data_IF_666198939158
#
_entry.id   IF_666198939158
#
_cell.length_a   1.000
_cell.length_b   1.000
_cell.length_c   1.000
_cell.angle_alpha   90.00
_cell.angle_beta   90.00
_cell.angle_gamma   90.00
#
_symmetry.space_group_name_H-M   'P 1'
#
loop_
_entity.id
_entity.type
_entity.pdbx_description
1 polymer ?
#
# COMPACT_ATOMS: atom_id res chain seq x y z
N UNK A 1 -2.47 -1.38 -0.84
CA UNK A 1 -1.51 -2.09 -1.48
C UNK A 1 -1.09 -3.70 -1.36
N UNK A 2 -1.78 -4.06 -0.54
CA UNK A 2 -1.62 -5.56 -0.43
C UNK A 2 -1.78 -6.51 -1.73
N UNK A 3 -3.21 -5.89 -2.31
CA UNK A 3 -3.63 -6.61 -3.61
C UNK A 3 -2.10 -6.63 -4.70
N UNK A 4 -1.75 -5.50 -4.94
CA UNK A 4 0.06 -5.41 -5.84
C UNK A 4 1.00 -6.46 -5.29
N UNK A 5 1.21 -6.45 -3.83
CA UNK A 5 2.03 -7.57 -3.21
C UNK A 5 1.67 -8.90 -3.58
N UNK A 6 0.63 -9.11 -3.58
CA UNK A 6 -0.18 -10.63 -4.08
C UNK A 6 -0.14 -10.75 -5.06
N UNK A 7 -0.16 -10.15 -6.34
CA UNK A 7 -0.30 -10.04 -7.60
C UNK A 7 1.30 -10.53 -7.47
N UNK A 8 2.04 -9.31 -7.56
CA UNK A 8 3.51 -9.96 -7.72
C UNK A 8 3.88 -11.27 -7.26
N UNK A 9 3.87 -11.89 -6.22
CA UNK A 9 4.29 -12.84 -5.51
C UNK A 9 3.61 -14.10 -6.56
N UNK A 10 2.31 -14.12 -6.73
CA UNK A 10 1.61 -15.02 -7.81
C UNK A 10 2.46 -15.11 -8.96
N UNK A 11 2.28 -13.87 -9.68
CA UNK A 11 2.48 -14.03 -11.07
C UNK A 11 4.12 -13.41 -11.61
N UNK A 12 4.67 -13.53 -10.38
CA UNK A 12 6.58 -12.79 -10.42
C UNK A 12 6.87 -11.86 -11.31
N UNK A 13 5.51 -10.26 -11.32
CA UNK A 13 5.72 -9.62 -12.40
C UNK A 13 4.24 -8.71 -11.88
N UNK A 14 4.31 -7.46 -12.53
CA UNK A 14 3.25 -6.37 -12.13
C UNK A 14 3.78 -5.41 -13.52
N UNK A 15 2.25 -5.46 -14.33
CA UNK A 15 2.40 -4.51 -15.03
C UNK A 15 2.77 -2.46 -14.87
N UNK A 16 3.11 -2.01 -15.80
CA UNK A 16 3.71 -0.54 -15.73
C UNK A 16 3.25 0.25 -13.87
N UNK A 17 2.16 0.58 -13.78
CA UNK A 17 1.13 1.42 -13.39
C UNK A 17 1.35 0.61 -11.78
N UNK A 18 1.38 -0.69 -11.96
CA UNK A 18 1.74 -1.43 -10.55
C UNK A 18 2.94 -1.34 -10.34
N UNK A 19 3.79 -1.52 -10.83
CA UNK A 19 5.15 -1.17 -10.58
C UNK A 19 5.43 0.27 -9.73
N UNK A 20 4.83 0.98 -10.45
CA UNK A 20 5.10 2.64 -10.05
C UNK A 20 4.46 2.82 -8.83
N UNK A 21 2.93 2.70 -8.95
CA UNK A 21 2.28 2.75 -7.63
C UNK A 21 3.06 2.26 -6.79
N UNK A 22 3.42 0.92 -6.66
CA UNK A 22 3.75 0.09 -5.75
C UNK A 22 5.45 0.34 -5.46
N UNK A 23 6.65 0.43 -6.64
CA UNK A 23 7.66 1.22 -5.71
C UNK A 23 7.24 2.43 -5.13
N UNK A 24 6.08 3.43 -5.56
CA UNK A 24 6.43 4.54 -4.50
C UNK A 24 6.05 4.83 -3.30
N UNK A 25 5.20 3.38 -2.77
CA UNK A 25 4.35 3.03 -1.96
C UNK A 25 5.71 2.60 -0.92
N UNK A 26 7.08 1.81 -1.39
CA UNK A 26 8.30 1.10 -1.19
C UNK A 26 8.78 2.01 -0.59
N UNK A 27 9.40 3.18 -1.56
CA UNK A 27 10.32 4.39 -1.06
C UNK A 27 9.60 5.33 0.05
N UNK A 28 8.39 5.44 0.13
CA UNK A 28 7.45 5.91 1.50
C UNK A 28 7.86 5.59 2.61
N UNK A 29 8.31 3.94 2.54
CA UNK A 29 7.85 3.51 4.34
C UNK A 29 9.17 3.11 4.20
N UNK A 30 10.39 3.71 3.50
CA UNK A 30 12.05 3.95 3.74
C UNK A 30 12.61 2.83 3.35
N UNK A 31 12.26 2.37 1.92
CA UNK A 31 13.06 0.93 1.37
C UNK A 31 13.95 2.23 0.46
N UNK A 32 15.14 1.95 0.22
CA UNK A 32 16.08 2.36 0.08
C UNK A 32 16.57 2.10 -1.89
N UNK A 33 17.01 2.91 -2.82
CA UNK A 33 16.71 2.45 -4.30
C UNK A 33 17.85 1.34 -4.02
N UNK A 34 18.87 0.99 -3.44
CA UNK A 34 19.27 -0.56 -3.65
C UNK A 34 18.58 -1.51 -3.23
N UNK A 35 17.92 -1.43 -1.76
CA UNK A 35 17.15 -2.24 -1.16
C UNK A 35 15.77 -2.66 -2.27
N UNK A 36 15.69 -1.45 -2.75
CA UNK A 36 14.30 -1.56 -4.04
C UNK A 36 14.80 -1.97 -5.02
N UNK A 37 15.73 -2.23 -5.85
CA UNK A 37 16.45 -2.68 -6.84
C UNK A 37 16.17 -4.50 -7.04
N UNK A 38 17.18 -4.21 -5.32
CA UNK A 38 16.97 -6.33 -5.04
C UNK A 38 15.68 -6.30 -4.90
N UNK A 39 14.71 -6.30 -4.38
CA UNK A 39 13.10 -6.46 -4.12
C UNK A 39 12.34 -6.51 -5.66
N UNK A 40 12.84 -5.78 -6.74
CA UNK A 40 12.08 -6.19 -8.10
C UNK A 40 12.64 -7.34 -8.48
N UNK A 41 14.14 -6.82 -8.61
CA UNK A 41 15.18 -8.49 -9.34
C UNK A 41 14.89 -9.67 -8.49
N UNK A 42 14.48 -9.68 -7.02
CA UNK A 42 13.93 -11.12 -6.47
C UNK A 42 12.84 -11.57 -6.93
N UNK A 43 11.55 -10.52 -6.83
CA UNK A 43 10.72 -10.84 -7.62
C UNK A 43 10.09 -10.86 -8.77
N UNK A 44 11.44 -10.42 -9.80
CA UNK A 44 10.76 -10.67 -11.37
C UNK A 44 11.58 -12.20 -11.44
N UNK A 45 11.05 -13.31 -11.03
CA UNK A 45 11.35 -14.33 -11.64
C UNK A 45 11.26 -14.82 -12.55
N UNK A 46 12.17 -15.59 -13.52
CA UNK A 46 12.17 -15.70 -15.28
C UNK A 46 12.54 -14.75 -15.82
N UNK A 47 13.12 -13.77 -15.50
CA UNK A 47 13.84 -12.39 -16.50
C UNK A 47 15.67 -13.02 -16.18
N UNK A 48 16.45 -12.75 -16.33
CA UNK A 48 17.91 -12.76 -17.06
C UNK A 48 18.17 -11.28 -16.12
N UNK A 49 19.39 -11.31 -15.38
CA UNK A 49 19.95 -10.08 -14.82
C UNK A 49 20.00 -8.70 -15.79
N UNK A 50 20.02 -9.48 -17.31
CA UNK A 50 20.21 -8.59 -18.22
C UNK A 50 18.99 -7.54 -18.96
N UNK A 51 18.09 -8.82 -18.97
CA UNK A 51 16.81 -8.45 -19.16
C UNK A 51 16.13 -7.71 -17.86
N UNK A 52 16.36 -8.00 -16.98
CA UNK A 52 15.93 -7.20 -15.54
C UNK A 52 16.28 -5.42 -15.67
N UNK A 53 17.92 -5.56 -16.10
CA UNK A 53 18.86 -4.24 -16.33
C UNK A 53 18.53 -3.27 -17.30
N UNK A 54 17.90 -3.88 -18.26
CA UNK A 54 17.31 -2.97 -19.21
C UNK A 54 16.11 -2.93 -19.52
N UNK A 55 15.23 -3.76 -19.05
CA UNK A 55 13.86 -3.04 -18.83
C UNK A 55 13.77 -2.32 -18.06
N UNK A 56 13.77 -2.65 -16.76
CA UNK A 56 13.24 -2.50 -15.63
C UNK A 56 14.61 -1.66 -14.74
N UNK A 57 15.37 -1.37 -14.08
CA UNK A 57 16.25 -1.07 -13.11
C UNK A 57 16.18 0.63 -13.99
N UNK A 58 16.43 1.15 -14.95
CA UNK A 58 16.20 2.69 -15.12
C UNK A 58 14.69 3.00 -14.68
N UNK A 59 13.67 2.83 -14.76
CA UNK A 59 12.67 3.17 -14.36
C UNK A 59 12.26 3.25 -12.40
N UNK A 60 12.85 1.89 -12.12
CA UNK A 60 13.38 2.00 -10.53
C UNK A 60 14.17 3.45 -10.10
N UNK A 61 15.49 3.77 -10.89
CA UNK A 61 16.19 4.70 -10.46
C UNK A 61 15.44 5.89 -10.82
N UNK A 62 14.50 6.15 -11.72
CA UNK A 62 13.60 7.31 -12.17
C UNK A 62 13.01 8.08 -10.92
N UNK A 63 12.20 6.65 -10.37
CA UNK A 63 11.18 7.02 -9.41
C UNK A 63 12.42 7.36 -7.83
N UNK A 64 13.32 7.09 -7.47
CA UNK A 64 14.27 8.02 -6.27
C UNK A 64 14.51 9.00 -7.51
N UNK A 65 14.70 9.58 -8.26
CA UNK A 65 15.50 10.63 -8.62
C UNK A 65 16.74 10.62 -8.89
N UNK A 66 17.34 9.06 -8.98
CA UNK A 66 18.75 9.22 -9.38
C UNK A 66 18.89 9.24 -10.93
N UNK A 67 18.07 9.12 -11.72
CA UNK A 67 18.04 9.39 -12.46
C UNK A 67 17.02 10.13 -13.56
N UNK A 68 17.22 10.96 -14.72
CA UNK A 68 16.21 11.73 -15.14
C UNK A 68 16.38 13.10 -15.42
N UNK A 69 15.94 14.04 -15.55
CA UNK A 69 15.67 15.51 -15.78
C UNK A 69 16.21 15.91 -14.65
N UNK A 70 16.70 17.53 -14.63
CA UNK A 70 17.31 18.14 -13.14
C UNK A 70 16.21 18.19 -12.27
N UNK A 71 14.77 18.37 -12.27
CA UNK A 71 13.78 18.83 -11.63
C UNK A 71 13.45 17.51 -11.06
N UNK A 72 13.42 16.06 -12.07
CA UNK A 72 13.52 14.88 -10.95
C UNK A 72 14.11 14.39 -10.12
N UNK A 73 15.98 14.90 -10.50
CA UNK A 73 16.97 14.81 -9.57
C UNK A 73 16.97 15.20 -8.36
N UNK A 74 16.64 16.60 -8.48
CA UNK A 74 16.45 17.47 -7.70
C UNK A 74 15.00 17.40 -6.15
N UNK A 75 14.09 16.83 -7.12
CA UNK A 75 13.03 16.49 -6.28
C UNK A 75 13.24 15.41 -5.72
N UNK A 76 14.30 14.61 -5.47
CA UNK A 76 14.56 12.96 -5.42
C UNK A 76 13.41 12.17 -5.82
N UNK A 77 12.88 12.54 -6.94
CA UNK A 77 11.79 11.48 -7.73
C UNK A 77 10.38 11.68 -7.09
N UNK A 78 9.54 11.26 -7.60
CA UNK A 78 8.39 11.27 -7.56
C UNK A 78 7.82 11.18 -6.11
N UNK A 79 6.91 11.80 -5.54
CA UNK A 79 6.74 11.36 -4.16
C UNK A 79 5.28 10.42 -3.96
N UNK A 80 5.45 9.59 -2.95
CA UNK A 80 3.98 8.16 -3.24
C UNK A 80 3.07 8.81 -3.25
N UNK A 81 2.16 8.19 -3.90
CA UNK A 81 0.63 8.19 -4.53
C UNK A 81 -0.10 8.70 -2.82
N UNK A 82 -0.67 9.54 -2.92
CA UNK A 82 -1.97 9.98 -1.65
C UNK A 82 -3.55 8.77 -2.41
N UNK A 83 -4.29 8.77 -1.37
CA UNK A 83 -5.02 7.48 -1.79
C UNK A 83 -6.35 8.91 -3.11
N UNK A 84 -6.12 9.95 -2.93
CA UNK A 84 -6.64 10.85 -3.95
C UNK A 84 -5.86 10.86 -5.81
N UNK A 85 -4.29 10.84 -4.98
CA UNK A 85 -3.69 10.61 -6.97
C UNK A 85 -3.97 9.13 -7.60
N UNK A 86 -4.48 7.85 -5.90
CA UNK A 86 -4.53 6.65 -6.96
C UNK A 86 -6.03 6.45 -7.16
N UNK A 87 -7.12 7.34 -6.66
CA UNK A 87 -8.86 7.51 -7.53
C UNK A 87 -8.78 8.45 -8.54
N UNK A 88 -7.80 9.47 -8.42
CA UNK A 88 -8.09 10.31 -9.87
C UNK A 88 -7.04 9.32 -11.29
N UNK A 89 -6.01 9.25 -10.81
CA UNK A 89 -5.27 8.47 -12.09
C UNK A 89 -6.52 7.69 -12.91
N UNK A 90 -6.05 7.03 -13.97
CA UNK A 90 -6.72 6.32 -15.19
C UNK A 90 -6.73 4.89 -14.77
N UNK A 91 -8.17 4.59 -14.97
CA UNK A 91 -8.39 3.43 -14.65
C UNK A 91 -7.57 1.75 -14.79
N UNK A 92 -7.53 1.01 -14.24
CA UNK A 92 -6.68 -0.61 -14.47
C UNK A 92 -7.67 -1.13 -15.53
N UNK A 93 -6.92 -1.10 -16.20
CA UNK A 93 -7.54 -2.36 -17.37
C UNK A 93 -7.19 -3.85 -17.15
N UNK A 94 -7.15 -4.53 -18.43
CA UNK A 94 -7.23 -5.88 -18.57
C UNK A 94 -5.93 -6.03 -17.70
N UNK A 95 -5.87 -6.74 -16.60
CA UNK A 95 -4.57 -7.58 -16.51
C UNK A 95 -3.40 -6.19 -15.58
N UNK A 96 -4.21 -5.01 -15.38
CA UNK A 96 -3.56 -4.51 -14.46
C UNK A 96 -4.37 -4.53 -13.09
N UNK A 97 -3.04 -4.31 -11.85
CA UNK A 97 -3.66 -4.40 -10.66
C UNK A 97 -3.58 -3.03 -10.00
N UNK A 98 -3.20 -2.56 -10.51
CA UNK A 98 -2.67 -0.87 -9.33
C UNK A 98 -4.19 -0.31 -9.17
N UNK A 99 -4.16 0.87 -8.90
CA UNK A 99 -5.66 1.63 -7.80
C UNK A 99 -6.01 0.96 -6.37
N UNK A 100 -7.20 1.08 -6.50
CA UNK A 100 -7.55 1.45 -4.72
C UNK A 100 -8.37 -0.08 -4.99
N UNK A 101 -8.34 -0.89 -4.59
CA UNK A 101 -9.11 -1.94 -4.62
C UNK A 101 -10.83 -1.29 -4.20
N UNK A 102 -10.98 -0.41 -2.70
CA UNK A 102 -12.35 -0.39 -2.64
C UNK A 102 -12.83 0.43 -4.32
N UNK A 103 -12.44 0.74 -5.01
CA UNK A 103 -12.64 1.76 -6.37
C UNK A 103 -13.01 0.90 -7.10
N UNK A 104 -11.82 0.26 -7.43
CA UNK A 104 -11.80 -0.96 -8.60
C UNK A 104 -12.04 -2.02 -8.50
N UNK A 105 -12.19 -2.98 -7.52
CA UNK A 105 -13.01 -4.26 -7.59
C UNK A 105 -14.73 -4.45 -7.52
N UNK A 106 -15.17 -5.32 -7.98
CA UNK A 106 -16.32 -5.42 -7.79
C UNK A 106 -16.25 -5.77 -6.32
N UNK A 107 -17.70 -5.47 -5.63
CA UNK A 107 -17.62 -5.66 -4.08
C UNK A 107 -17.61 -7.19 -3.91
N UNK A 108 -17.84 -7.97 -4.35
CA UNK A 108 -17.32 -9.92 -4.42
C UNK A 108 -16.11 -9.92 -4.49
N UNK A 109 -15.45 -9.04 -5.40
CA UNK A 109 -13.85 -9.14 -4.95
C UNK A 109 -13.43 -8.70 -4.13
N UNK A 110 -13.89 -7.81 -3.39
CA UNK A 110 -12.82 -6.38 -2.37
C UNK A 110 -13.22 -7.62 -1.24
N UNK A 111 -14.45 -8.04 -1.32
CA UNK A 111 -14.82 -8.99 0.02
C UNK A 111 -13.57 -10.57 0.17
N UNK A 112 -13.61 -10.89 -1.12
CA UNK A 112 -12.49 -12.40 -0.98
C UNK A 112 -11.60 -11.44 -0.84
N UNK A 113 -11.02 -10.46 -1.25
CA UNK A 113 -9.69 -9.61 -1.14
C UNK A 113 -9.04 -10.02 0.07
N UNK A 114 -10.48 -8.73 1.36
CA UNK A 114 -10.38 -8.73 2.50
C UNK A 114 -10.51 -10.30 3.35
N UNK A 115 -11.16 -11.19 3.28
CA UNK A 115 -11.13 -12.78 3.98
C UNK A 115 -9.92 -13.00 3.93
N UNK A 116 -9.10 -12.94 2.48
CA UNK A 116 -7.75 -13.54 2.66
C UNK A 116 -6.43 -13.16 3.40
N UNK A 117 -7.19 -11.90 3.84
CA UNK A 117 -6.31 -11.20 4.76
C UNK A 117 -6.51 -11.10 6.04
N UNK A 118 -7.58 -12.24 6.32
CA UNK A 118 -8.17 -12.68 7.99
C UNK A 118 -9.23 -11.63 8.37
N UNK A 119 -9.78 -10.87 7.35
CA UNK A 119 -11.03 -9.72 7.79
C UNK A 119 -12.24 -10.82 6.97
N UNK A 120 -12.97 -11.81 8.36
CA UNK A 120 -14.06 -12.29 8.28
C UNK A 120 -15.63 -11.62 8.75
N UNK A 121 -15.60 -10.84 9.49
CA UNK A 121 -16.45 -10.25 10.46
C UNK A 121 -17.50 -9.86 9.56
N UNK A 122 -18.91 -10.20 9.88
CA UNK A 122 -20.02 -10.28 8.72
C UNK A 122 -20.32 -9.19 9.07
N UNK A 123 -20.11 -8.33 10.26
CA UNK A 123 -21.01 -6.46 10.42
C UNK A 123 -20.33 -5.99 9.46
N UNK A 124 -18.48 -5.96 10.03
CA UNK A 124 -18.00 -5.18 9.01
C UNK A 124 -17.81 -5.25 7.49
N UNK A 125 -17.76 -6.58 7.14
CA UNK A 125 -18.01 -6.53 5.53
C UNK A 125 -19.27 -6.21 4.94
N UNK A 126 -20.26 -6.29 5.68
CA UNK A 126 -21.56 -5.73 4.93
C UNK A 126 -21.41 -4.00 5.18
N UNK A 127 -20.93 -3.66 6.70
CA UNK A 127 -20.69 -1.87 6.44
C UNK A 127 -19.67 -1.59 5.23
N UNK A 128 -18.40 -2.54 4.98
CA UNK A 128 -17.45 -2.29 3.94
C UNK A 128 -18.31 -1.77 2.17
N UNK A 129 -19.25 -2.76 2.10
CA UNK A 129 -20.00 -3.53 1.07
C UNK A 129 -20.81 -1.83 1.00
N UNK A 130 -21.73 -1.38 1.82
CA UNK A 130 -22.31 -0.09 2.15
C UNK A 130 -21.85 1.07 1.60
N UNK A 131 -20.58 0.90 2.44
CA UNK A 131 -19.44 2.62 1.73
C UNK A 131 -19.11 2.41 0.68
N UNK A 132 -18.73 1.13 0.11
CA UNK A 132 -18.22 1.21 -1.37
C UNK A 132 -19.43 1.25 -2.11
N UNK A 133 -20.62 0.89 -2.06
CA UNK A 133 -21.74 1.69 -3.19
C UNK A 133 -21.83 2.73 -2.82
N UNK A 134 -22.09 3.11 -1.90
CA UNK A 134 -22.18 4.78 -1.71
C UNK A 134 -20.95 5.83 -1.94
N UNK A 135 -19.41 5.01 -2.85
CA UNK A 135 -18.61 5.60 -3.13
C UNK A 135 -17.71 5.98 -2.46
N UNK A 136 -17.65 5.88 -0.77
CA UNK A 136 -17.53 6.19 0.06
C UNK A 136 -15.87 5.35 0.49
N UNK A 137 -15.36 5.21 -0.23
CA UNK A 137 -13.78 4.43 -0.44
C UNK A 137 -12.92 4.49 0.81
N UNK A 138 -12.84 6.31 1.12
CA UNK A 138 -12.02 5.88 2.12
C UNK A 138 -12.50 5.64 3.53
N UNK A 139 -13.93 5.94 3.85
CA UNK A 139 -14.30 5.15 4.75
C UNK A 139 -14.35 3.66 4.91
N UNK A 140 -14.65 3.33 4.29
CA UNK A 140 -14.31 1.67 4.15
C UNK A 140 -12.95 1.11 4.48
N UNK A 141 -11.90 1.76 3.95
CA UNK A 141 -10.73 1.85 4.04
C UNK A 141 -10.45 1.54 5.24
N UNK A 142 -10.45 3.09 5.84
CA UNK A 142 -10.49 3.31 7.42
C UNK A 142 -11.25 2.45 8.35
N UNK A 143 -12.12 1.96 7.82
CA UNK A 143 -13.16 0.91 8.59
C UNK A 143 -12.50 -0.52 8.94
N UNK A 144 -11.94 -0.81 7.99
CA UNK A 144 -11.11 -1.95 7.78
C UNK A 144 -9.50 -1.61 8.96
N UNK A 145 -9.22 -0.86 8.81
CA UNK A 145 -8.03 -0.10 9.57
C UNK A 145 -8.64 -0.95 11.02
N UNK A 146 -9.38 0.27 11.69
CA UNK A 146 -9.68 0.62 13.20
C UNK A 146 -10.17 -1.09 13.06
N UNK A 147 -10.83 -1.75 12.49
CA UNK A 147 -11.13 -2.91 12.84
C UNK A 147 -10.35 -4.34 13.41
N UNK A 148 -9.30 -3.73 12.36
CA UNK A 148 -8.02 -5.02 12.32
C UNK A 148 -6.97 -4.65 13.20
N UNK A 149 -7.11 -3.23 13.78
CA UNK A 149 -6.10 -2.56 14.78
C UNK A 149 -7.23 -1.94 16.04
N UNK A 150 -8.33 -2.93 16.59
CA UNK A 150 -9.18 -2.55 17.75
C UNK A 150 -8.39 -2.33 18.86
N UNK A 151 -7.76 -3.69 19.08
CA UNK A 151 -6.80 -4.03 20.31
C UNK A 151 -6.10 -2.79 20.68
N UNK A 152 -5.15 -3.07 20.03
CA UNK A 152 -4.14 -1.64 19.53
C UNK A 152 -4.08 -0.57 19.64
N UNK A 153 -5.65 -0.08 19.12
CA UNK A 153 -6.12 1.53 19.11
C UNK A 153 -6.89 1.90 20.80
N UNK A 154 -7.67 0.56 21.00
CA UNK A 154 -8.36 0.94 22.56
C UNK A 154 -6.81 0.88 23.66
N UNK A 155 -5.47 0.56 23.70
CA UNK A 155 -4.34 0.65 24.35
C UNK A 155 -3.84 1.59 24.46
N UNK A 156 -4.12 2.21 23.66
CA UNK A 156 -3.29 3.43 23.35
C UNK A 156 -4.05 4.70 23.57
N UNK A 157 -5.50 4.54 23.65
CA UNK A 157 -6.50 5.54 24.38
C UNK A 157 -6.40 5.39 25.57
N UNK A 158 -6.28 4.14 25.82
CA UNK A 158 -6.13 3.86 27.93
C UNK A 158 -4.37 4.36 28.43
N UNK A 159 -3.24 4.06 27.77
CA UNK A 159 -1.89 4.31 28.34
C UNK A 159 -1.85 6.18 28.08
N UNK A 160 -2.92 7.05 27.35
CA UNK A 160 -2.34 8.18 26.76
C UNK A 160 -1.63 8.32 25.84
N UNK A 161 -1.01 7.34 25.10
CA UNK A 161 -0.13 7.09 23.96
C UNK A 161 -0.83 7.58 22.23
N UNK A 162 -2.00 7.89 22.43
CA UNK A 162 -3.02 7.72 21.51
C UNK A 162 -3.03 9.74 20.93
N UNK A 163 -2.34 10.05 21.99
CA UNK A 163 -1.91 11.84 20.98
C UNK A 163 -0.69 11.44 20.53
N UNK A 164 0.18 10.77 20.30
CA UNK A 164 1.53 10.38 19.31
C UNK A 164 1.03 9.69 18.33
N UNK A 165 -0.17 9.28 18.25
CA UNK A 165 -0.72 8.58 17.17
C UNK A 165 -1.88 9.14 17.06
N UNK A 166 -1.80 10.14 15.49
CA UNK A 166 -2.63 10.26 14.85
C UNK A 166 -3.62 9.66 14.34
N UNK A 167 -5.04 9.74 14.85
CA UNK A 167 -6.15 9.28 14.69
C UNK A 167 -6.99 9.58 13.34
N UNK A 168 -6.90 10.28 12.89
CA UNK A 168 -7.57 11.01 11.61
C UNK A 168 -8.16 9.91 10.54
N UNK A 169 -8.82 10.62 9.83
CA UNK A 169 -8.97 9.66 8.57
C UNK A 169 -7.89 9.75 7.90
N UNK A 170 -7.15 8.27 7.58
CA UNK A 170 -6.46 8.01 6.49
C UNK A 170 -6.77 8.30 5.33
N UNK A 171 -5.96 9.05 4.94
CA UNK A 171 -6.15 9.54 3.25
C UNK A 171 -4.76 9.46 2.40
N UNK A 172 -4.19 8.10 2.80
CA UNK A 172 -2.57 7.64 2.43
C UNK A 172 -2.36 6.73 2.69
N UNK A 173 -1.82 5.66 1.62
CA UNK A 173 -1.64 4.26 1.75
C UNK A 173 -0.19 4.25 2.80
N UNK A 174 0.98 5.14 2.41
CA UNK A 174 2.39 5.42 3.27
C UNK A 174 1.44 5.81 4.84
N UNK A 175 0.17 6.98 4.95
CA UNK A 175 0.62 6.90 6.49
C UNK A 175 -0.58 5.70 6.91
N UNK A 176 -0.86 4.85 6.22
CA UNK A 176 -1.93 3.55 6.89
C UNK A 176 -0.99 2.34 7.56
N UNK A 177 0.69 2.46 6.68
CA UNK A 177 1.36 1.75 7.07
C UNK A 177 1.93 1.78 8.40
N UNK A 178 2.41 3.48 7.89
CA UNK A 178 3.49 4.18 9.54
C UNK A 178 2.15 3.69 10.39
N UNK A 179 0.89 4.36 10.83
CA UNK A 179 -0.06 4.08 11.73
C UNK A 179 -0.07 2.19 12.12
N UNK A 180 -0.01 1.62 11.40
CA UNK A 180 -0.39 0.35 11.72
C UNK A 180 0.99 -0.32 12.07
N UNK A 181 1.91 -0.14 11.92
CA UNK A 181 3.62 -0.20 12.41
C UNK A 181 3.67 0.49 13.73
N UNK A 182 3.42 1.27 14.13
CA UNK A 182 3.61 2.10 15.34
C UNK A 182 2.73 1.65 16.32
N UNK A 183 1.30 1.06 15.93
CA UNK A 183 0.47 0.90 16.83
C UNK A 183 0.83 -1.09 17.12
N UNK A 184 1.21 -1.60 16.11
CA UNK A 184 1.75 -2.99 16.40
C UNK A 184 3.06 -2.55 17.40
N UNK A 185 4.19 -2.22 17.39
CA UNK A 185 5.37 -1.59 18.08
C UNK A 185 5.16 -1.30 19.31
N UNK A 186 4.18 -0.32 19.75
CA UNK A 186 4.26 -0.07 20.94
C UNK A 186 2.83 -1.21 21.91
N UNK A 187 2.24 -1.89 21.16
CA UNK A 187 2.54 -3.33 22.22
C UNK A 187 3.68 -4.44 22.42
N UNK A 188 4.54 -4.16 21.89
CA UNK A 188 5.54 -5.10 21.90
C UNK A 188 6.58 -4.76 22.84
N UNK A 189 7.09 -3.24 22.70
CA UNK A 189 8.11 -2.34 23.67
C UNK A 189 7.28 -3.08 25.30
N UNK A 190 6.03 -3.23 25.29
CA UNK A 190 5.64 -3.15 27.00
C UNK A 190 5.65 -4.72 27.08
N UNK A 191 5.71 -5.37 26.27
CA UNK A 191 5.70 -6.68 26.76
C UNK A 191 6.88 -7.53 26.82
N UNK A 192 7.69 -6.83 26.60
CA UNK A 192 9.56 -6.58 26.86
C UNK A 192 9.75 -6.33 27.96
N UNK A 193 9.20 -5.32 28.96
CA UNK A 193 9.46 -4.60 29.79
C UNK A 193 8.76 -5.52 31.15
#
# INVERSE_FOLDING_TARGET
>A
MRSLHMTLRKNNHLKHFGRLQYSLFLKGIGLSLEECILFWRQSFKGFTDDEFNSRYKYNIRHVYGDVGGDVNRRGRGYPPYSCQKILQDSNPGVGQTHGCPYRHFSADNLIGLLQSTGVNDRDLLRGVREDVEKTRYHIACNRVFEYTHKAEIKRAKEDGSASEIDLDTIVHPNTYFKRSYLLKQAGKSQRNA
#
